data_IF_179736322832
#
_entry.id   IF_179736322832
#
_cell.length_a   1.000
_cell.length_b   1.000
_cell.length_c   1.000
_cell.angle_alpha   90.00
_cell.angle_beta   90.00
_cell.angle_gamma   90.00
#
_symmetry.space_group_name_H-M   'P 1'
#
loop_
_entity.id
_entity.type
_entity.pdbx_description
1 polymer ?
#
# COMPACT_ATOMS: atom_id res chain seq x y z
N UNK A 1 24.81 -6.13 -21.83
CA UNK A 1 23.92 -5.23 -21.42
C UNK A 1 23.70 -4.24 -20.97
N UNK A 2 22.98 -3.71 -21.68
CA UNK A 2 22.93 -2.10 -21.62
C UNK A 2 23.04 -1.67 -19.92
N UNK A 3 23.79 -0.27 -20.23
CA UNK A 3 23.94 0.11 -19.03
C UNK A 3 22.86 0.28 -17.99
N UNK A 4 21.55 0.69 -18.34
CA UNK A 4 20.57 0.25 -17.76
C UNK A 4 20.45 -0.24 -17.10
N UNK A 5 20.21 -1.25 -17.26
CA UNK A 5 19.90 -2.52 -16.89
C UNK A 5 20.41 -3.02 -15.80
N UNK A 6 22.37 -2.70 -15.67
CA UNK A 6 23.19 -2.66 -14.65
C UNK A 6 23.11 -1.79 -13.50
N UNK A 7 22.83 -1.12 -13.74
CA UNK A 7 21.95 0.25 -12.97
C UNK A 7 20.75 0.41 -12.05
N UNK A 8 19.87 -0.30 -12.60
CA UNK A 8 18.50 -1.17 -12.03
C UNK A 8 18.49 -2.09 -11.30
N UNK A 9 19.98 -3.43 -11.79
CA UNK A 9 19.95 -4.10 -10.51
C UNK A 9 20.97 -3.48 -9.79
N UNK A 10 21.85 -2.77 -10.01
CA UNK A 10 22.36 -2.58 -8.62
C UNK A 10 21.48 -1.78 -8.04
N UNK A 11 20.61 -0.85 -8.44
CA UNK A 11 19.81 -0.63 -7.17
C UNK A 11 18.16 -1.10 -6.63
N UNK A 12 18.42 -1.96 -7.62
CA UNK A 12 17.54 -3.19 -6.60
C UNK A 12 18.01 -4.37 -5.62
N UNK A 13 19.78 -4.39 -5.54
CA UNK A 13 19.97 -4.88 -4.41
C UNK A 13 20.59 -4.29 -3.48
N UNK A 14 19.51 -3.05 -3.32
CA UNK A 14 19.99 -2.15 -2.22
C UNK A 14 18.95 -1.84 -1.59
N UNK A 15 17.44 -2.59 -1.71
CA UNK A 15 16.27 -2.12 -1.48
C UNK A 15 16.07 -2.79 0.39
N UNK A 16 15.89 -1.83 1.28
CA UNK A 16 15.52 -2.45 2.34
C UNK A 16 13.94 -2.11 3.17
N UNK A 17 13.32 -1.62 2.60
CA UNK A 17 11.41 -1.67 2.55
C UNK A 17 10.58 -2.62 1.19
N UNK A 18 9.91 -2.96 1.33
CA UNK A 18 8.78 -3.13 0.50
C UNK A 18 7.28 -2.47 0.86
N UNK A 19 6.64 -1.84 0.24
CA UNK A 19 5.73 -0.89 0.07
C UNK A 19 4.53 -1.64 -0.69
N UNK A 20 3.72 -2.07 0.20
CA UNK A 20 2.72 -3.04 -1.29
C UNK A 20 1.03 -2.23 -0.98
N UNK A 21 0.57 -1.66 -1.90
CA UNK A 21 -0.59 -1.16 -2.23
C UNK A 21 -1.47 -2.28 -2.42
N UNK A 22 -2.33 -2.77 -1.92
CA UNK A 22 -3.71 -3.79 -1.89
C UNK A 22 -4.95 -2.86 -2.86
N UNK A 23 -5.02 -3.49 -3.91
CA UNK A 23 -6.08 -3.44 -4.92
C UNK A 23 -6.29 -4.77 -6.08
N UNK A 24 -7.45 -4.95 -6.89
CA UNK A 24 -7.46 -5.94 -7.58
C UNK A 24 -6.89 -5.34 -8.91
N UNK A 25 -6.45 -6.03 -10.29
CA UNK A 25 -5.64 -5.53 -11.18
C UNK A 25 -7.06 -5.09 -12.34
N UNK A 26 -7.07 -4.01 -13.33
CA UNK A 26 -7.85 -3.67 -14.41
C UNK A 26 -8.51 -2.05 -14.17
N UNK A 27 -8.87 -1.66 -15.20
CA UNK A 27 -8.94 -0.17 -14.85
C UNK A 27 -10.49 -0.10 -14.32
N UNK A 28 -11.91 -1.16 -14.63
CA UNK A 28 -12.92 -1.24 -13.49
C UNK A 28 -12.47 -0.93 -12.52
N UNK A 29 -11.84 -1.70 -11.64
CA UNK A 29 -11.26 -1.32 -9.91
C UNK A 29 -10.74 0.08 -9.79
N UNK A 30 -10.27 0.70 -10.75
CA UNK A 30 -9.36 1.86 -10.23
C UNK A 30 -9.59 2.92 -9.36
N UNK A 31 -11.26 3.14 -9.32
CA UNK A 31 -11.94 4.00 -8.60
C UNK A 31 -12.72 3.36 -7.48
N UNK A 32 -12.34 1.81 -7.27
CA UNK A 32 -13.00 0.81 -5.95
C UNK A 32 -12.45 0.91 -4.86
N UNK A 33 -12.82 1.51 -4.03
CA UNK A 33 -12.70 1.44 -2.29
C UNK A 33 -11.43 0.71 -2.04
N UNK A 34 -11.67 -0.72 -2.52
CA UNK A 34 -10.98 -1.38 -2.66
C UNK A 34 -9.44 -1.29 -3.01
N UNK A 35 -9.36 -0.57 -3.84
CA UNK A 35 -8.15 0.05 -4.47
C UNK A 35 -7.19 1.48 -3.90
N UNK A 36 -7.78 1.45 -2.85
CA UNK A 36 -7.12 2.70 -2.04
C UNK A 36 -5.89 2.37 -2.22
N UNK A 37 -5.44 1.48 -1.77
CA UNK A 37 -4.44 0.98 -1.49
C UNK A 37 -3.43 1.03 -2.70
N UNK A 38 -3.91 0.61 -4.13
CA UNK A 38 -2.75 1.33 -5.17
C UNK A 38 -2.67 3.01 -5.13
N UNK A 39 -3.81 3.20 -4.87
CA UNK A 39 -4.09 4.95 -4.82
C UNK A 39 -2.89 5.36 -4.45
N UNK A 40 -2.57 5.04 -2.56
CA UNK A 40 -1.94 5.43 -2.09
C UNK A 40 -0.32 5.52 -2.84
N UNK A 41 -0.04 3.99 -3.03
CA UNK A 41 1.54 3.73 -3.91
C UNK A 41 1.80 4.34 -4.54
N UNK A 42 0.89 5.18 -5.65
CA UNK A 42 0.63 5.62 -7.17
C UNK A 42 1.30 7.30 -6.50
N UNK A 43 0.27 7.61 -5.45
CA UNK A 43 0.64 8.74 -5.00
C UNK A 43 1.96 9.35 -4.38
N UNK A 44 2.29 8.25 -3.60
CA UNK A 44 3.90 7.87 -2.96
C UNK A 44 4.66 7.74 -4.16
N UNK A 45 4.41 7.47 -5.19
CA UNK A 45 5.52 7.28 -6.14
C UNK A 45 5.82 8.37 -7.01
N UNK A 46 4.27 9.54 -7.34
CA UNK A 46 4.55 10.61 -8.42
C UNK A 46 5.39 12.17 -6.85
N UNK A 47 4.60 11.58 -5.92
CA UNK A 47 5.96 12.64 -4.92
C UNK A 47 6.94 12.62 -4.58
N UNK A 48 7.28 11.60 -4.43
CA UNK A 48 8.97 11.17 -3.79
C UNK A 48 9.77 10.81 -5.30
N UNK A 49 9.17 11.15 -6.52
CA UNK A 49 9.93 11.16 -7.93
C UNK A 49 10.89 9.32 -7.86
N UNK A 50 9.79 8.58 -7.60
CA UNK A 50 10.16 6.94 -7.84
C UNK A 50 9.99 6.70 -9.38
N UNK A 51 10.63 5.67 -9.57
CA UNK A 51 11.00 4.81 -11.08
C UNK A 51 9.77 4.68 -11.59
N UNK A 52 9.64 4.91 -13.01
CA UNK A 52 8.59 4.52 -13.69
C UNK A 52 8.32 2.60 -13.36
N UNK A 53 6.64 3.16 -13.05
CA UNK A 53 6.24 1.54 -12.89
C UNK A 53 6.62 0.11 -14.21
N UNK A 54 6.87 -0.86 -13.39
CA UNK A 54 7.41 -1.60 -14.13
C UNK A 54 6.75 -3.29 -13.84
N UNK A 55 6.70 -4.02 -14.66
CA UNK A 55 6.10 -5.78 -14.53
C UNK A 55 7.40 -5.99 -13.56
N UNK A 56 7.10 -6.78 -12.11
CA UNK A 56 7.88 -7.56 -11.49
C UNK A 56 6.86 -8.14 -10.27
N UNK A 57 7.71 -9.65 -9.85
CA UNK A 57 6.79 -9.78 -8.95
C UNK A 57 5.42 -9.79 -8.90
N UNK A 58 5.08 -10.62 -10.13
CA UNK A 58 3.59 -11.22 -10.40
C UNK A 58 2.52 -9.96 -10.28
N UNK A 59 3.39 -8.14 -10.46
CA UNK A 59 2.76 -7.31 -10.11
C UNK A 59 3.33 -6.29 -10.97
N UNK A 60 2.96 -5.14 -10.50
CA UNK A 60 4.19 -4.11 -11.09
C UNK A 60 4.81 -3.44 -9.34
N UNK A 61 5.99 -2.56 -10.05
CA UNK A 61 6.60 -2.34 -9.36
C UNK A 61 6.86 -1.08 -9.34
N UNK A 62 7.97 -0.19 -8.64
CA UNK A 62 8.87 0.96 -8.84
C UNK A 62 9.77 0.90 -7.53
N UNK A 63 10.95 1.47 -8.16
CA UNK A 63 11.97 1.62 -7.47
C UNK A 63 12.30 3.39 -6.68
N UNK A 64 12.57 3.63 -5.47
CA UNK A 64 12.77 4.90 -5.35
C UNK A 64 13.24 4.62 -3.66
N UNK A 65 13.47 6.27 -3.07
CA UNK A 65 14.23 6.67 -2.33
C UNK A 65 13.34 7.38 -1.43
N UNK A 66 13.03 7.49 -0.16
CA UNK A 66 12.67 8.50 0.32
C UNK A 66 13.36 8.59 2.05
N UNK A 67 13.85 9.72 2.26
CA UNK A 67 15.05 10.05 2.99
C UNK A 67 16.15 9.19 2.76
N UNK A 68 16.43 8.47 3.73
CA UNK A 68 17.76 7.47 3.29
C UNK A 68 17.34 6.03 3.15
N UNK A 69 16.18 5.99 3.36
CA UNK A 69 15.22 4.27 3.07
C UNK A 69 15.23 4.10 1.57
N UNK A 70 15.87 2.93 0.89
CA UNK A 70 15.26 2.14 -0.30
C UNK A 70 14.30 1.67 -0.37
N UNK A 71 12.85 2.10 -1.18
CA UNK A 71 11.92 1.67 -1.36
C UNK A 71 11.72 0.94 -2.14
N UNK A 72 10.99 -0.26 -2.82
CA UNK A 72 10.32 -0.80 -3.48
C UNK A 72 8.90 -0.60 -3.23
N UNK A 73 8.03 0.20 -4.09
CA UNK A 73 6.65 -0.09 -3.92
C UNK A 73 5.99 -0.90 -5.20
N UNK A 74 5.08 -2.11 -4.54
CA UNK A 74 4.54 -3.17 -5.70
C UNK A 74 3.09 -2.55 -5.33
N UNK A 75 2.20 -3.09 -6.38
CA UNK A 75 1.14 -3.26 -6.70
C UNK A 75 1.00 -5.18 -7.21
N UNK A 76 0.46 -5.87 -6.42
CA UNK A 76 0.03 -7.18 -7.42
C UNK A 76 -0.88 -7.09 -8.31
N UNK A 77 -0.59 -7.65 -9.56
CA UNK A 77 -1.41 -7.84 -10.74
C UNK A 77 -2.16 -9.45 -10.60
N UNK A 78 -2.14 -9.36 -9.37
CA UNK A 78 -3.34 -11.17 -8.84
C UNK A 78 -4.58 -10.04 -8.37
N UNK A 79 -5.59 -11.11 -8.55
CA UNK A 79 -7.03 -10.25 -7.67
C UNK A 79 -6.33 -10.40 -5.95
N UNK A 80 -7.12 -9.52 -5.22
CA UNK A 80 -6.79 -9.31 -3.75
C UNK A 80 -6.82 -10.53 -3.27
N UNK A 81 -7.52 -11.81 -3.36
CA UNK A 81 -6.87 -12.97 -2.43
C UNK A 81 -5.55 -13.50 -2.84
N UNK A 82 -5.43 -13.25 -3.35
CA UNK A 82 -3.91 -14.04 -3.95
C UNK A 82 -2.47 -13.02 -3.85
N UNK A 83 -2.90 -11.60 -3.28
CA UNK A 83 -1.68 -10.76 -3.54
C UNK A 83 -0.39 -11.13 -2.46
N UNK A 84 -0.36 -11.83 -1.59
CA UNK A 84 0.49 -12.57 -0.30
C UNK A 84 1.31 -13.65 -1.41
N UNK A 85 1.34 -13.89 -2.56
CA UNK A 85 2.03 -14.47 -3.85
C UNK A 85 3.04 -13.69 -4.48
N UNK A 86 2.74 -12.39 -4.43
CA UNK A 86 3.57 -11.01 -4.77
C UNK A 86 4.25 -10.79 -4.16
N UNK A 87 4.11 -10.91 -2.60
CA UNK A 87 4.77 -10.25 -1.73
C UNK A 87 5.53 -11.31 -1.46
N UNK A 88 5.26 -12.12 -1.31
CA UNK A 88 6.44 -13.51 -1.00
C UNK A 88 7.40 -13.42 -1.75
N UNK A 89 6.80 -13.72 -3.21
CA UNK A 89 7.89 -13.72 -3.80
C UNK A 89 9.04 -12.20 -4.13
N UNK A 90 8.54 -11.35 -3.65
CA UNK A 90 9.81 -9.97 -3.37
C UNK A 90 10.37 -10.21 -2.22
N UNK A 91 9.59 -10.48 -1.03
CA UNK A 91 10.34 -10.57 0.12
C UNK A 91 11.44 -11.73 0.19
N UNK A 92 11.25 -12.86 -0.76
CA UNK A 92 12.09 -13.66 -0.75
C UNK A 92 13.67 -13.23 -1.64
N UNK A 93 12.63 -12.73 -3.13
CA UNK A 93 14.22 -12.19 -4.28
C UNK A 93 15.15 -11.22 -2.70
N UNK A 94 14.44 -10.06 -2.22
CA UNK A 94 15.44 -9.08 -1.56
C UNK A 94 15.75 -9.73 -0.48
N UNK A 95 15.61 -11.38 0.20
CA UNK A 95 16.05 -11.65 1.35
C UNK A 95 15.70 -10.81 2.70
N UNK A 96 14.40 -9.77 2.59
CA UNK A 96 14.18 -9.53 4.14
C UNK A 96 13.24 -9.99 4.04
N UNK A 97 12.99 -9.69 6.11
CA UNK A 97 12.09 -10.11 6.67
C UNK A 97 10.79 -9.42 6.29
N UNK A 98 10.32 -9.61 7.39
CA UNK A 98 8.40 -9.69 7.00
C UNK A 98 8.08 -8.16 7.85
N UNK A 99 9.23 -7.70 8.82
CA UNK A 99 9.60 -6.72 9.14
C UNK A 99 9.08 -5.55 9.08
N UNK A 100 10.39 -5.53 7.42
CA UNK A 100 10.32 -5.07 5.99
C UNK A 100 9.10 -4.27 5.41
N UNK A 101 8.34 -5.31 5.68
CA UNK A 101 6.93 -5.06 4.68
C UNK A 101 5.94 -3.84 5.34
N UNK A 102 5.69 -2.98 4.73
CA UNK A 102 4.11 -2.10 4.83
C UNK A 102 3.20 -2.78 3.76
N UNK A 103 1.81 -2.87 4.26
CA UNK A 103 1.28 -2.85 3.37
C UNK A 103 -0.23 -1.69 3.31
N UNK A 104 -0.46 -0.95 2.49
CA UNK A 104 -1.41 -0.39 2.25
C UNK A 104 -2.71 -0.80 2.08
N UNK A 105 -4.10 -0.73 3.08
CA UNK A 105 -5.26 -1.47 2.19
C UNK A 105 -6.35 -0.26 3.06
N UNK A 106 -7.56 -0.77 2.80
CA UNK A 106 -8.99 -0.27 2.97
C UNK A 106 -9.31 -0.65 4.49
N UNK A 107 -9.76 0.02 5.05
CA UNK A 107 -10.36 -0.38 6.38
C UNK A 107 -11.86 0.24 6.54
N UNK A 108 -12.66 -0.89 7.30
CA UNK A 108 -14.03 -0.94 7.16
C UNK A 108 -14.03 -0.36 9.17
N UNK A 109 -13.52 -0.04 9.59
CA UNK A 109 -13.21 0.23 10.89
C UNK A 109 -12.85 1.16 11.66
N UNK A 110 -12.66 1.81 10.66
CA UNK A 110 -11.96 3.47 10.32
C UNK A 110 -13.44 4.25 9.97
N UNK A 111 -13.08 5.54 10.16
CA UNK A 111 -14.47 6.45 9.46
C UNK A 111 -13.61 6.94 8.01
N UNK A 112 -14.64 7.76 7.41
CA UNK A 112 -14.02 7.58 5.92
C UNK A 112 -12.16 8.54 6.25
N UNK A 113 -11.63 8.16 4.96
CA UNK A 113 -10.20 8.98 5.28
C UNK A 113 -9.95 9.37 6.43
N UNK A 114 -10.14 8.31 7.83
CA UNK A 114 -9.46 8.49 8.69
C UNK A 114 -7.72 7.33 7.96
N UNK A 115 -6.30 7.56 9.02
CA UNK A 115 -5.58 6.77 8.73
C UNK A 115 -4.87 6.70 9.63
N UNK A 116 -4.55 4.69 10.13
CA UNK A 116 -3.71 4.26 11.58
C UNK A 116 -2.94 3.25 10.63
N UNK A 117 -1.65 3.55 11.52
CA UNK A 117 -0.67 2.74 11.59
C UNK A 117 -0.99 1.23 12.71
N UNK A 118 -0.60 0.38 12.55
CA UNK A 118 -0.88 -0.83 13.67
C UNK A 118 0.66 -2.16 12.78
N UNK A 119 1.33 -2.66 13.41
CA UNK A 119 2.33 -3.41 13.07
C UNK A 119 1.11 -4.76 13.85
N UNK A 120 1.61 -6.36 12.87
CA UNK A 120 0.57 -7.11 13.31
C UNK A 120 -1.03 -7.58 13.17
N UNK A 121 -1.68 -8.31 13.89
CA UNK A 121 -3.31 -8.40 14.08
C UNK A 121 -3.90 -9.41 12.75
N UNK A 122 -4.81 -9.87 13.31
CA UNK A 122 -5.86 -10.52 12.47
C UNK A 122 -6.19 -9.90 11.11
N UNK A 123 -6.71 -10.26 9.73
CA UNK A 123 -7.08 -9.84 8.64
C UNK A 123 -8.26 -8.85 8.59
N UNK A 124 -8.89 -9.14 10.22
CA UNK A 124 -10.45 -8.49 10.10
C UNK A 124 -11.59 -8.76 8.84
N UNK A 125 -10.94 -9.61 7.95
CA UNK A 125 -11.65 -9.87 6.52
C UNK A 125 -11.40 -9.52 5.25
N UNK A 126 -10.40 -8.90 5.38
CA UNK A 126 -9.98 -8.10 4.35
C UNK A 126 -9.11 -9.44 3.47
N UNK A 127 -9.54 -9.38 2.26
CA UNK A 127 -8.63 -10.63 1.34
C UNK A 127 -7.42 -10.44 1.22
N UNK A 128 -6.96 -9.38 0.94
CA UNK A 128 -5.37 -9.21 0.64
C UNK A 128 -4.75 -9.35 1.49
N UNK A 129 -5.25 -8.83 3.28
CA UNK A 129 -4.63 -9.47 4.00
C UNK A 129 -4.51 -10.64 4.40
N UNK A 130 -5.68 -11.56 4.29
CA UNK A 130 -5.54 -12.75 4.56
C UNK A 130 -4.68 -13.82 3.56
N UNK A 131 -4.26 -13.20 2.94
CA UNK A 131 -3.81 -13.47 1.44
C UNK A 131 -1.98 -13.25 1.95
N UNK A 132 -1.66 -12.09 2.44
CA UNK A 132 -0.17 -12.10 3.10
C UNK A 132 0.13 -12.72 4.21
N UNK A 133 -0.96 -12.74 5.31
CA UNK A 133 -0.80 -13.61 6.52
C UNK A 133 -0.52 -15.06 6.43
N UNK A 134 -1.31 -15.92 5.04
CA UNK A 134 -1.06 -16.87 4.48
C UNK A 134 0.34 -17.42 3.66
N UNK A 135 0.80 -16.52 2.98
CA UNK A 135 2.07 -16.59 2.56
C UNK A 135 3.45 -16.34 3.09
N UNK A 136 3.05 -14.90 4.13
CA UNK A 136 4.64 -14.50 4.86
C UNK A 136 4.22 -14.59 6.35
N UNK A 137 2.91 -14.86 6.43
CA UNK A 137 3.03 -14.26 8.20
C UNK A 137 2.30 -13.12 8.68
N UNK A 138 2.06 -12.86 9.90
CA UNK A 138 1.34 -11.91 10.13
C UNK A 138 2.00 -10.16 10.76
N UNK A 139 3.15 -10.42 10.96
CA UNK A 139 3.63 -9.72 11.80
C UNK A 139 4.75 -8.50 11.32
N UNK A 140 3.84 -7.94 10.29
CA UNK A 140 4.41 -6.68 9.43
C UNK A 140 3.62 -5.32 9.45
N UNK A 141 3.84 -3.95 8.90
CA UNK A 141 3.25 -2.91 9.25
C UNK A 141 2.08 -2.97 8.23
N UNK A 142 1.22 -2.31 8.93
CA UNK A 142 -0.17 -1.90 7.83
C UNK A 142 -0.80 -0.66 8.11
N UNK A 143 -1.04 0.31 6.67
CA UNK A 143 -1.53 1.77 6.88
C UNK A 143 -2.66 1.43 6.62
N UNK A 144 -3.78 1.87 7.32
CA UNK A 144 -5.07 1.09 7.43
C UNK A 144 -5.55 2.59 7.28
N UNK A 145 -6.01 3.02 5.86
CA UNK A 145 -7.05 4.13 5.16
C UNK A 145 -8.29 3.57 5.40
N UNK A 146 -8.81 4.60 6.20
CA UNK A 146 -10.28 4.63 6.48
C UNK A 146 -10.79 4.41 5.53
N UNK A 147 -12.31 3.83 4.93
CA UNK A 147 -13.00 3.70 4.17
C UNK A 147 -14.72 3.48 4.77
N UNK A 148 -14.35 3.85 5.89
CA UNK A 148 -16.00 3.52 6.67
C UNK A 148 -16.80 2.49 6.57
N UNK A 149 -17.77 1.63 7.42
CA UNK A 149 -18.48 0.91 7.48
C UNK A 149 -20.31 0.81 6.54
N UNK A 150 -20.36 -0.13 5.32
CA UNK A 150 -21.94 -0.02 5.06
C UNK A 150 -23.01 0.00 5.96
N UNK A 151 -22.59 -0.53 7.36
CA UNK A 151 -24.02 -0.72 8.40
C UNK A 151 -24.29 -2.07 8.49
N UNK A 152 -23.67 -2.68 7.24
CA UNK A 152 -24.19 -4.04 7.31
C UNK A 152 -23.30 -5.50 6.50
N UNK A 153 -23.10 -6.54 7.35
CA UNK A 153 -22.49 -7.65 6.17
C UNK A 153 -22.46 -7.49 5.59
N UNK A 154 -23.54 -8.05 4.86
CA UNK A 154 -24.03 -8.50 3.10
C UNK A 154 -23.57 -7.32 2.35
N UNK A 155 -23.60 -6.26 3.04
CA UNK A 155 -22.94 -5.00 1.94
C UNK A 155 -21.92 -4.61 1.79
N UNK A 156 -21.23 -5.69 2.57
CA UNK A 156 -19.55 -5.20 2.52
C UNK A 156 -18.95 -5.39 1.19
N UNK A 157 -18.95 -6.81 0.77
CA UNK A 157 -18.37 -6.73 -0.91
C UNK A 157 -18.73 -5.77 -1.92
N UNK A 158 -20.23 -5.91 -2.31
CA UNK A 158 -20.48 -4.37 -2.77
C UNK A 158 -20.19 -3.07 -2.30
N UNK A 159 -19.90 -2.58 -1.37
CA UNK A 159 -19.43 -1.40 -0.73
C UNK A 159 -18.09 -1.04 -1.29
N UNK A 160 -17.01 -2.44 -0.86
CA UNK A 160 -15.40 -2.30 -1.16
C UNK A 160 -15.28 -2.10 -2.49
N UNK A 161 -15.98 -3.15 -3.43
CA UNK A 161 -16.54 -2.91 -4.64
C UNK A 161 -17.28 -1.74 -5.22
N UNK A 162 -17.16 -1.00 -4.99
CA UNK A 162 -18.17 0.38 -5.33
C UNK A 162 -16.97 1.53 -5.33
N UNK A 163 -17.26 2.24 -6.47
CA UNK A 163 -15.92 3.33 -6.57
C UNK A 163 -16.92 4.59 -5.48
N UNK A 164 -15.63 5.25 -5.33
CA UNK A 164 -15.64 6.75 -4.55
C UNK A 164 -16.78 7.20 -5.37
N UNK A 165 -17.74 8.31 -4.92
CA UNK A 165 -18.54 9.07 -5.56
C UNK A 165 -17.65 10.60 -5.67
N UNK A 166 -18.39 11.42 -6.38
CA UNK A 166 -17.82 12.45 -6.79
C UNK A 166 -17.41 13.29 -6.11
N UNK A 167 -18.29 13.07 -5.16
CA UNK A 167 -18.28 14.55 -3.52
C UNK A 167 -17.00 13.79 -2.62
N UNK A 168 -16.69 12.46 -2.66
CA UNK A 168 -15.82 12.13 -1.76
C UNK A 168 -14.43 12.33 -2.33
N UNK A 169 -14.30 12.92 -3.71
CA UNK A 169 -12.91 12.83 -4.40
C UNK A 169 -11.82 13.74 -3.94
N UNK A 170 -12.69 14.44 -3.29
CA UNK A 170 -11.22 16.06 -3.06
C UNK A 170 -10.80 15.22 -1.47
N UNK A 171 -11.51 14.81 -0.51
CA UNK A 171 -11.16 14.36 0.85
C UNK A 171 -10.39 12.83 1.04
N UNK A 172 -10.63 12.16 -0.83
CA UNK A 172 -9.63 11.24 -0.65
C UNK A 172 -8.38 11.77 -1.30
N UNK A 173 -8.59 12.84 -1.92
CA UNK A 173 -7.04 13.32 -3.00
C UNK A 173 -6.18 14.27 -1.46
N UNK A 174 -6.98 14.77 -0.74
CA UNK A 174 -6.15 15.38 0.71
C UNK A 174 -5.66 14.03 1.20
N UNK A 175 -6.53 13.06 1.75
CA UNK A 175 -6.22 11.91 2.57
C UNK A 175 -5.06 10.93 1.78
N UNK A 176 -4.70 10.79 0.48
CA UNK A 176 -3.54 10.56 -0.19
C UNK A 176 -2.18 11.73 -0.23
N UNK A 177 -2.74 12.78 -0.49
CA UNK A 177 -2.00 13.86 -0.14
C UNK A 177 -1.28 13.91 0.78
N UNK A 178 -2.04 13.84 2.17
CA UNK A 178 -1.33 13.97 3.34
C UNK A 178 -0.40 12.50 4.23
N UNK A 179 -0.48 11.20 3.18
CA UNK A 179 -0.15 9.59 3.89
C UNK A 179 1.24 10.58 2.65
N UNK A 180 1.10 10.62 1.52
CA UNK A 180 2.30 10.63 0.62
C UNK A 180 3.25 11.70 1.50
N UNK A 181 2.92 13.14 1.65
CA UNK A 181 3.62 13.87 2.38
C UNK A 181 4.52 13.65 3.51
N UNK A 182 3.59 12.66 4.29
CA UNK A 182 4.20 12.47 5.67
C UNK A 182 5.37 10.62 5.35
N UNK A 183 4.97 10.25 4.57
CA UNK A 183 5.85 8.86 4.11
C UNK A 183 7.25 8.39 4.70
N UNK A 184 7.94 10.08 4.64
CA UNK A 184 9.79 10.06 5.26
C UNK A 184 9.55 9.70 6.44
N UNK A 185 8.36 9.79 7.36
CA UNK A 185 8.13 9.82 8.67
C UNK A 185 7.97 8.14 9.03
N UNK A 186 7.15 8.01 8.04
CA UNK A 186 6.81 6.24 7.79
C UNK A 186 7.91 5.48 7.47
N UNK A 187 8.67 5.77 6.76
CA UNK A 187 10.21 5.44 5.52
C UNK A 187 11.47 5.15 7.25
N UNK A 188 11.00 6.37 7.90
CA UNK A 188 12.09 6.24 9.06
C UNK A 188 11.54 5.62 10.39
N UNK A 189 10.44 4.83 10.22
CA UNK A 189 9.57 3.93 11.64
C UNK A 189 8.93 4.69 12.27
N UNK A 190 8.51 6.14 12.21
CA UNK A 190 8.13 6.79 13.27
C UNK A 190 6.63 6.88 13.26
N UNK A 191 5.82 5.88 13.38
CA UNK A 191 4.73 5.24 13.03
C UNK A 191 3.64 6.65 13.83
N UNK A 192 3.96 6.79 15.06
CA UNK A 192 3.38 7.76 16.35
C UNK A 192 3.29 9.62 15.51
N UNK A 193 4.60 9.83 14.72
CA UNK A 193 4.26 10.92 14.34
C UNK A 193 3.45 11.31 12.87
N UNK A 194 4.05 10.12 12.33
CA UNK A 194 3.41 9.52 11.05
C UNK A 194 1.38 10.18 11.02
N UNK A 195 1.43 9.40 12.08
CA UNK A 195 -0.22 9.30 12.11
C UNK A 195 -0.40 11.03 12.63
N UNK A 196 0.02 11.71 13.49
CA UNK A 196 -0.09 12.97 14.38
C UNK A 196 -0.34 14.16 12.76
N UNK A 197 1.38 13.54 12.33
CA UNK A 197 1.31 14.45 11.27
C UNK A 197 0.25 14.52 10.06
N UNK A 198 -0.55 13.37 9.89
CA UNK A 198 -1.26 13.07 8.68
C UNK A 198 -2.32 13.70 9.58
N UNK A 199 -3.04 13.55 10.76
CA UNK A 199 -4.11 13.91 11.36
C UNK A 199 -4.41 15.61 11.41
N UNK A 200 -3.07 16.45 11.20
CA UNK A 200 -3.39 17.49 11.27
C UNK A 200 -3.19 18.25 9.37
N UNK A 201 -3.21 17.53 9.15
CA UNK A 201 -2.82 17.67 7.36
C UNK A 201 -4.88 17.89 6.99
N UNK A 202 -5.47 16.57 8.11
CA UNK A 202 -6.65 16.48 7.52
C UNK A 202 -7.37 16.99 8.43
N UNK A 203 -7.41 17.75 9.32
CA UNK A 203 -8.09 19.18 10.18
C UNK A 203 -8.59 20.36 9.67
#
# INVERSE_FOLDING_TARGET
MPAETLAFARAMLRIVQIWVGLGNPGAEYALNRHNVGFMAVDTIADTHGFEPWKKGFQGWISAGRIGTARILLLKPATYMNDSGRAVGEALRFYKLDLSALTAFHDELDLDPFRVKVKTGGGAAGHNGLRSIDAHCGQEYRRVRLGIGHPGHKDRVTGYVLGNYAKAEMDDLADMLGAVAAEAPLLAAGDDARFMNEVALRLA
#
